data_IF_420320445009
#
_entry.id   IF_420320445009
#
_cell.length_a   1.000
_cell.length_b   1.000
_cell.length_c   1.000
_cell.angle_alpha   90.00
_cell.angle_beta   90.00
_cell.angle_gamma   90.00
#
_symmetry.space_group_name_H-M   'P 1'
#
loop_
_entity.id
_entity.type
_entity.pdbx_description
1 polymer ?
#
# COMPACT_ATOMS: atom_id res chain seq x y z
N UNK A 1 -13.92 11.93 60.44
CA UNK A 1 -15.00 12.57 59.29
C UNK A 1 -14.72 12.86 57.96
N UNK A 2 -13.44 13.10 57.96
CA UNK A 2 -13.10 13.54 56.50
C UNK A 2 -12.68 12.66 55.53
N UNK A 3 -12.99 11.25 55.72
CA UNK A 3 -12.67 9.95 55.03
C UNK A 3 -13.92 10.12 54.06
N UNK A 4 -15.20 9.98 55.27
CA UNK A 4 -16.52 9.69 54.21
C UNK A 4 -16.86 10.53 52.91
N UNK A 5 -16.40 11.94 52.92
CA UNK A 5 -16.84 12.50 51.82
C UNK A 5 -15.96 12.61 50.85
N UNK A 6 -14.84 11.89 50.84
CA UNK A 6 -13.86 11.77 49.15
C UNK A 6 -14.64 10.75 49.22
N UNK A 7 -15.33 9.61 49.62
CA UNK A 7 -15.86 8.30 48.92
C UNK A 7 -17.24 8.51 47.85
N UNK A 8 -17.76 9.67 48.92
CA UNK A 8 -19.23 9.79 47.87
C UNK A 8 -19.12 11.04 46.49
N UNK A 9 -17.88 11.33 46.70
CA UNK A 9 -17.67 12.41 45.80
C UNK A 9 -17.00 11.36 43.82
N UNK A 10 -16.84 10.06 43.92
CA UNK A 10 -16.14 9.07 43.45
C UNK A 10 -17.50 8.44 42.65
N UNK A 11 -18.38 8.24 43.01
CA UNK A 11 -19.49 7.49 42.76
C UNK A 11 -20.31 8.32 41.71
N UNK A 12 -20.71 9.52 41.40
CA UNK A 12 -21.29 10.24 40.52
C UNK A 12 -20.72 10.82 39.04
N UNK A 13 -19.64 9.64 38.32
CA UNK A 13 -19.19 9.76 36.76
C UNK A 13 -19.84 9.26 36.20
N UNK A 14 -20.52 8.02 36.21
CA UNK A 14 -20.89 6.87 35.51
C UNK A 14 -22.55 6.88 34.72
N UNK A 15 -23.11 8.46 34.36
CA UNK A 15 -23.82 8.00 33.47
C UNK A 15 -23.88 9.16 32.41
N UNK A 16 -22.93 8.13 31.88
CA UNK A 16 -22.68 8.64 30.27
C UNK A 16 -22.66 7.76 29.22
N UNK A 17 -23.48 7.26 28.90
CA UNK A 17 -23.38 6.50 27.53
C UNK A 17 -25.07 5.80 27.38
N UNK A 18 -25.99 6.63 26.78
CA UNK A 18 -26.98 5.99 25.48
C UNK A 18 -27.67 7.40 25.18
N UNK A 19 -27.32 7.91 24.16
CA UNK A 19 -27.83 9.01 23.12
C UNK A 19 -27.08 7.80 21.67
N UNK A 20 -28.45 7.11 21.49
CA UNK A 20 -28.34 6.72 19.86
C UNK A 20 -29.20 7.43 19.64
N UNK A 21 -28.20 8.15 18.57
CA UNK A 21 -28.97 9.60 17.71
C UNK A 21 -30.18 8.86 16.74
N UNK A 22 -31.17 9.37 16.88
CA UNK A 22 -32.30 8.84 15.94
C UNK A 22 -31.73 9.35 14.14
N UNK A 23 -32.48 8.35 13.35
CA UNK A 23 -32.25 7.63 12.42
C UNK A 23 -32.25 9.24 11.24
N UNK A 24 -32.58 10.26 11.66
CA UNK A 24 -33.05 10.99 10.44
C UNK A 24 -32.22 12.51 10.69
N UNK A 25 -30.73 12.28 11.43
CA UNK A 25 -30.09 13.68 11.01
C UNK A 25 -28.56 13.27 10.77
N UNK A 26 -28.36 12.07 10.58
CA UNK A 26 -26.93 11.30 9.83
C UNK A 26 -27.08 11.67 8.44
N UNK A 27 -27.75 12.43 7.77
CA UNK A 27 -27.79 13.01 5.99
C UNK A 27 -26.75 13.93 5.33
N UNK A 28 -26.18 14.71 6.86
CA UNK A 28 -25.37 16.22 6.63
C UNK A 28 -24.27 15.88 6.88
N UNK A 29 -23.44 15.11 7.65
CA UNK A 29 -21.93 15.73 7.83
C UNK A 29 -21.36 14.36 6.95
N UNK A 30 -21.48 14.49 5.77
CA UNK A 30 -20.61 13.14 4.67
C UNK A 30 -20.18 13.61 4.47
N UNK A 31 -18.58 13.48 4.81
CA UNK A 31 -17.18 13.47 4.71
C UNK A 31 -16.97 12.77 3.41
N UNK A 32 -17.05 13.81 2.18
CA UNK A 32 -16.31 13.42 1.15
C UNK A 32 -15.11 12.93 1.00
N UNK A 33 -15.19 11.45 1.49
CA UNK A 33 -14.45 10.25 0.83
C UNK A 33 -14.12 10.26 -0.44
N UNK A 34 -13.53 10.84 -1.46
CA UNK A 34 -13.84 10.08 -2.78
C UNK A 34 -14.15 9.30 -2.85
N UNK A 35 -14.95 8.70 -3.20
CA UNK A 35 -15.42 7.25 -3.61
C UNK A 35 -14.58 7.31 -5.18
N UNK A 36 -13.82 6.83 -5.47
CA UNK A 36 -12.50 6.84 -6.97
C UNK A 36 -13.21 5.63 -7.23
N UNK A 37 -13.79 6.24 -8.03
CA UNK A 37 -15.23 4.79 -9.05
C UNK A 37 -14.85 4.09 -9.66
N UNK A 38 -14.88 3.01 -8.40
CA UNK A 38 -14.15 1.75 -8.70
C UNK A 38 -14.47 1.56 -9.76
N UNK A 39 -15.49 1.35 -10.76
CA UNK A 39 -16.64 0.89 -11.58
C UNK A 39 -15.25 1.24 -12.82
N UNK A 40 -14.23 2.02 -13.08
CA UNK A 40 -13.49 2.53 -14.17
C UNK A 40 -12.40 1.20 -13.56
N UNK A 41 -12.20 0.91 -12.86
CA UNK A 41 -10.56 0.36 -13.02
C UNK A 41 -10.83 -1.11 -13.27
N UNK A 42 -10.10 -1.51 -14.37
CA UNK A 42 -10.24 -2.76 -14.90
C UNK A 42 -9.44 -3.71 -14.16
N UNK A 43 -10.81 -4.23 -13.39
CA UNK A 43 -10.37 -4.96 -11.61
C UNK A 43 -10.30 -6.42 -12.48
N UNK A 44 -9.72 -7.20 -11.94
CA UNK A 44 -9.44 -8.72 -12.72
C UNK A 44 -11.01 -9.47 -12.09
N UNK A 45 -12.04 -9.96 -12.01
CA UNK A 45 -12.90 -10.13 -11.15
C UNK A 45 -12.92 -11.88 -11.06
N UNK A 46 -11.97 -12.01 -9.26
CA UNK A 46 -11.84 -12.51 -8.52
C UNK A 46 -12.41 -12.91 -8.08
N UNK A 47 -13.30 -14.50 -8.13
CA UNK A 47 -14.10 -14.85 -6.83
C UNK A 47 -13.15 -14.87 -5.67
N UNK A 48 -14.12 -14.46 -4.32
CA UNK A 48 -12.86 -14.64 -3.23
C UNK A 48 -13.38 -16.58 -2.51
N UNK A 49 -12.40 -16.98 -2.74
CA UNK A 49 -12.02 -17.92 -2.41
C UNK A 49 -11.68 -18.34 -0.90
N UNK A 50 -11.89 -19.12 -0.32
CA UNK A 50 -11.26 -19.30 1.30
C UNK A 50 -10.17 -19.30 1.08
N UNK A 51 -8.90 -19.75 0.34
CA UNK A 51 -7.29 -19.82 0.52
C UNK A 51 -7.46 -18.68 0.27
N UNK A 52 -7.93 -17.61 -0.65
CA UNK A 52 -7.40 -16.02 -0.93
C UNK A 52 -7.32 -15.56 0.37
N UNK A 53 -8.77 -15.62 0.81
CA UNK A 53 -9.33 -14.96 2.22
C UNK A 53 -8.36 -15.40 3.62
N UNK A 54 -8.01 -16.56 3.78
CA UNK A 54 -7.01 -17.12 4.61
C UNK A 54 -5.95 -16.38 4.04
N UNK A 55 -5.21 -16.34 2.73
CA UNK A 55 -3.48 -16.40 3.00
C UNK A 55 -3.88 -14.46 3.13
N UNK A 56 -4.86 -13.84 2.72
CA UNK A 56 -5.04 -12.45 2.99
C UNK A 56 -5.20 -12.21 4.67
N UNK A 57 -5.80 -12.73 5.42
CA UNK A 57 -6.12 -12.36 6.48
C UNK A 57 -4.46 -12.83 8.00
N UNK A 58 -3.82 -14.07 7.33
CA UNK A 58 -2.89 -14.33 7.42
C UNK A 58 -1.87 -12.60 7.07
N UNK A 59 -1.87 -12.56 6.17
CA UNK A 59 -0.61 -11.63 5.87
C UNK A 59 -1.06 -10.26 6.77
N UNK A 60 -2.53 -9.67 6.95
CA UNK A 60 -2.23 -8.46 6.90
C UNK A 60 -2.04 -8.73 8.96
N UNK A 61 -2.41 -10.34 9.33
CA UNK A 61 -2.24 -10.33 10.71
C UNK A 61 -0.58 -10.34 11.25
N UNK A 62 -0.06 -10.73 10.19
CA UNK A 62 1.51 -10.60 10.07
C UNK A 62 2.38 -9.26 9.87
N UNK A 63 1.35 -8.24 9.48
CA UNK A 63 1.86 -7.03 9.51
C UNK A 63 1.85 -5.94 10.74
N UNK A 64 0.67 -6.38 11.32
CA UNK A 64 -0.23 -5.81 12.67
C UNK A 64 1.02 -6.51 13.40
N UNK A 65 1.63 -7.38 13.78
CA UNK A 65 2.38 -8.50 15.11
C UNK A 65 3.81 -8.03 14.37
N UNK A 66 4.06 -7.36 13.38
CA UNK A 66 5.99 -7.10 12.91
C UNK A 66 6.40 -8.33 12.24
N UNK A 67 5.58 -9.27 11.64
CA UNK A 67 6.08 -10.22 11.29
C UNK A 67 6.29 -10.22 9.77
N UNK A 68 7.54 -9.34 9.46
CA UNK A 68 6.96 -8.86 8.11
C UNK A 68 7.70 -10.01 6.91
N UNK A 69 8.25 -10.89 6.88
CA UNK A 69 8.83 -12.26 6.22
C UNK A 69 7.04 -12.99 6.13
N UNK A 70 6.29 -13.54 6.99
CA UNK A 70 5.29 -13.70 6.87
C UNK A 70 4.15 -13.05 5.98
N UNK A 71 4.31 -11.78 6.06
CA UNK A 71 3.43 -10.89 5.67
C UNK A 71 3.80 -10.94 4.02
N UNK A 72 5.02 -10.78 3.91
CA UNK A 72 5.93 -10.63 2.14
C UNK A 72 5.51 -11.71 1.54
N UNK A 73 5.81 -13.01 2.45
CA UNK A 73 5.07 -14.29 1.70
C UNK A 73 4.05 -14.46 1.53
N UNK A 74 2.72 -14.30 2.26
CA UNK A 74 1.46 -14.21 1.73
C UNK A 74 1.28 -12.93 0.94
N UNK A 75 1.38 -11.90 0.66
CA UNK A 75 1.02 -11.05 -0.33
C UNK A 75 1.93 -11.65 -1.46
N UNK A 76 2.95 -11.82 -1.71
CA UNK A 76 3.27 -12.18 -3.02
C UNK A 76 2.67 -13.01 -3.56
N UNK A 77 2.44 -14.48 -2.73
CA UNK A 77 1.11 -15.49 -2.82
C UNK A 77 0.01 -14.88 -3.67
N UNK A 78 -0.72 -14.50 -2.62
CA UNK A 78 -1.91 -13.43 -2.98
C UNK A 78 -2.00 -13.01 -4.80
N UNK A 79 -0.41 -11.81 -4.65
CA UNK A 79 -0.23 -11.04 -5.86
C UNK A 79 -0.02 -12.47 -7.00
N UNK A 80 0.35 -13.24 -7.14
CA UNK A 80 0.33 -14.10 -7.77
C UNK A 80 -1.17 -14.94 -8.38
N UNK A 81 -1.73 -15.17 -7.40
CA UNK A 81 -3.07 -16.02 -7.74
C UNK A 81 -3.96 -15.11 -8.07
N UNK A 82 -4.26 -13.97 -7.52
CA UNK A 82 -4.97 -12.99 -7.66
C UNK A 82 -4.95 -12.00 -9.02
N UNK A 83 -3.97 -11.97 -9.87
CA UNK A 83 -3.30 -11.37 -10.44
C UNK A 83 -4.00 -9.57 -10.39
N UNK A 84 -4.21 -9.10 -9.47
CA UNK A 84 -5.01 -8.28 -9.01
C UNK A 84 -3.62 -7.04 -8.79
N UNK A 85 -3.59 -6.01 -9.94
CA UNK A 85 -2.15 -4.89 -9.30
C UNK A 85 -2.23 -4.35 -8.26
N UNK A 86 -3.54 -4.18 -7.53
CA UNK A 86 -3.42 -3.53 -5.96
C UNK A 86 -2.58 -4.24 -5.37
N UNK A 87 -2.72 -5.49 -5.42
CA UNK A 87 -2.43 -6.80 -4.49
C UNK A 87 -1.05 -6.48 -4.52
N UNK A 88 -0.47 -6.91 -6.15
CA UNK A 88 0.72 -6.37 -6.44
C UNK A 88 1.79 -5.41 -6.20
N UNK A 89 0.80 -4.14 -6.59
CA UNK A 89 1.44 -2.49 -5.57
C UNK A 89 1.57 -2.76 -3.93
N UNK A 90 0.58 -3.69 -3.19
CA UNK A 90 1.14 -3.83 -1.66
C UNK A 90 1.89 -4.74 -1.26
N UNK A 91 1.95 -6.07 -2.18
CA UNK A 91 3.06 -6.67 -1.72
C UNK A 91 4.51 -6.28 -2.31
N UNK A 92 4.41 -5.17 -3.19
CA UNK A 92 5.66 -4.47 -3.52
C UNK A 92 6.68 -3.41 -2.19
N UNK A 93 5.03 -2.70 -1.55
CA UNK A 93 5.68 -2.17 -0.35
C UNK A 93 5.77 -3.08 1.05
N UNK A 94 5.26 -3.69 1.18
CA UNK A 94 5.61 -4.69 2.52
C UNK A 94 6.50 -4.95 2.03
N UNK A 95 7.10 -5.45 1.44
CA UNK A 95 8.56 -6.33 0.41
C UNK A 95 9.66 -5.12 0.74
N UNK A 96 9.41 -4.14 0.68
CA UNK A 96 10.35 -2.48 1.06
C UNK A 96 10.26 -2.27 2.35
N UNK A 97 9.27 -2.35 2.67
CA UNK A 97 9.23 -2.09 4.12
C UNK A 97 10.20 -3.29 5.12
N UNK A 98 10.04 -4.73 4.68
CA UNK A 98 10.49 -5.89 5.14
C UNK A 98 12.10 -5.80 4.88
N UNK A 99 12.53 -4.82 3.98
CA UNK A 99 14.12 -4.40 3.60
C UNK A 99 14.29 -6.13 3.12
N UNK A 100 13.43 -6.65 1.73
CA UNK A 100 13.84 -7.77 0.86
C UNK A 100 13.48 -7.05 -0.58
N UNK A 101 14.45 -6.88 -1.06
CA UNK A 101 14.72 -6.24 -2.13
C UNK A 101 14.40 -7.35 -3.44
N UNK A 102 14.55 -8.46 -3.05
CA UNK A 102 14.25 -9.34 -4.51
C UNK A 102 12.74 -9.87 -4.23
N UNK A 103 11.86 -9.59 -2.78
CA UNK A 103 10.94 -9.97 -3.01
C UNK A 103 9.96 -8.65 -3.68
N UNK A 104 10.55 -7.39 -3.50
CA UNK A 104 9.88 -6.30 -3.78
C UNK A 104 10.33 -6.06 -5.38
N UNK A 105 11.53 -6.58 -6.04
CA UNK A 105 11.15 -6.64 -7.46
C UNK A 105 10.37 -7.69 -7.63
N UNK A 106 10.36 -8.83 -7.51
CA UNK A 106 9.55 -9.71 -8.06
C UNK A 106 7.81 -9.50 -8.18
N UNK A 107 7.88 -8.57 -6.60
CA UNK A 107 6.27 -7.62 -6.63
C UNK A 107 5.86 -6.78 -7.53
N UNK A 108 6.49 -5.88 -7.89
CA UNK A 108 7.18 -4.87 -8.61
C UNK A 108 6.79 -4.93 -10.40
N UNK A 109 7.85 -6.46 -10.23
CA UNK A 109 7.99 -6.95 -12.01
C UNK A 109 6.47 -7.28 -12.41
N UNK A 110 5.53 -7.62 -11.62
CA UNK A 110 3.97 -8.46 -11.63
C UNK A 110 2.95 -6.92 -11.29
N UNK A 111 3.26 -5.87 -10.84
CA UNK A 111 2.99 -4.91 -10.80
C UNK A 111 3.08 -4.29 -12.36
N UNK A 112 3.99 -4.15 -12.96
CA UNK A 112 3.91 -3.46 -14.16
C UNK A 112 3.37 -4.34 -14.79
N UNK A 113 3.74 -5.67 -14.87
CA UNK A 113 2.79 -6.74 -15.65
C UNK A 113 1.42 -6.30 -16.05
N UNK A 114 0.82 -6.25 -14.82
CA UNK A 114 -0.87 -5.77 -14.84
C UNK A 114 -1.36 -4.88 -14.97
N UNK A 115 -0.14 -3.61 -14.67
CA UNK A 115 -0.43 -2.09 -14.89
C UNK A 115 0.34 -1.79 -15.51
N UNK A 116 0.70 -1.71 -17.01
CA UNK A 116 1.66 -1.61 -18.35
C UNK A 116 1.82 0.12 -18.34
N UNK A 117 0.84 0.71 -17.78
CA UNK A 117 0.88 2.29 -18.44
C UNK A 117 0.69 2.79 -17.10
N UNK A 118 1.27 2.43 -15.15
CA UNK A 118 1.45 3.19 -14.64
C UNK A 118 2.45 3.45 -14.25
N UNK A 119 2.29 4.79 -14.42
CA UNK A 119 3.83 5.71 -13.91
C UNK A 119 4.51 5.19 -12.96
N UNK A 120 3.86 5.11 -11.82
CA UNK A 120 4.41 4.59 -10.42
C UNK A 120 4.75 3.13 -10.71
N UNK A 121 4.16 2.36 -10.89
CA UNK A 121 5.14 0.93 -10.76
C UNK A 121 6.27 0.41 -12.05
N UNK A 122 6.39 1.33 -12.54
CA UNK A 122 7.59 1.62 -13.18
C UNK A 122 8.91 2.44 -12.45
N UNK A 123 8.45 3.39 -12.13
CA UNK A 123 9.09 4.35 -11.33
C UNK A 123 9.84 3.02 -10.00
N UNK A 124 8.50 2.20 -9.25
CA UNK A 124 8.94 1.37 -8.48
C UNK A 124 10.39 0.39 -9.00
N UNK A 125 9.68 -0.21 -9.80
CA UNK A 125 10.78 -1.23 -10.48
C UNK A 125 12.10 -0.77 -10.91
N UNK A 126 11.88 0.62 -11.82
CA UNK A 126 13.05 1.09 -11.66
C UNK A 126 14.29 1.24 -10.82
N UNK A 127 13.32 2.11 -9.79
CA UNK A 127 14.37 2.41 -9.02
C UNK A 127 15.52 1.35 -7.68
N UNK A 128 14.20 0.01 -7.63
CA UNK A 128 15.11 -0.99 -7.31
C UNK A 128 15.87 -1.82 -8.10
N UNK A 129 15.74 -1.92 -9.51
CA UNK A 129 16.93 -2.63 -10.35
C UNK A 129 18.05 -1.27 -9.81
N UNK A 130 18.05 -0.30 -10.03
CA UNK A 130 19.13 0.57 -9.91
C UNK A 130 19.65 0.58 -8.78
N UNK A 131 18.53 0.86 -7.42
CA UNK A 131 19.88 -0.41 -6.07
C UNK A 131 20.31 -1.38 -5.83
N UNK A 132 19.56 -2.29 -6.96
CA UNK A 132 20.32 -3.55 -6.93
C UNK A 132 21.32 -3.68 -8.11
N UNK A 133 21.97 -2.72 -8.49
CA UNK A 133 22.64 -2.99 -9.48
C UNK A 133 22.45 -3.27 -11.03
N UNK A 134 21.19 -3.66 -10.89
CA UNK A 134 20.89 -4.35 -12.58
C UNK A 134 20.74 -3.42 -13.33
N UNK A 135 21.26 -2.69 -13.64
CA UNK A 135 21.24 -1.32 -14.74
C UNK A 135 20.52 -1.52 -16.13
N UNK A 136 21.16 -3.14 -16.56
CA UNK A 136 20.34 -3.30 -17.77
C UNK A 136 19.25 -3.63 -17.82
N UNK A 137 18.73 -4.48 -16.63
CA UNK A 137 17.28 -4.34 -16.77
C UNK A 137 16.30 -3.61 -16.31
N UNK A 138 17.28 -2.12 -15.55
CA UNK A 138 16.22 -0.49 -15.48
C UNK A 138 16.20 0.12 -16.73
N UNK A 139 16.73 -0.32 -17.54
CA UNK A 139 17.08 0.45 -18.76
C UNK A 139 15.48 0.62 -19.96
N UNK A 140 14.77 -0.24 -19.72
CA UNK A 140 13.44 -0.38 -20.63
C UNK A 140 12.81 0.52 -19.70
N UNK A 141 12.54 0.44 -18.82
CA UNK A 141 11.78 1.16 -17.58
C UNK A 141 12.33 2.59 -17.49
N UNK A 142 13.49 2.50 -17.74
CA UNK A 142 13.97 4.22 -17.75
C UNK A 142 13.71 5.13 -18.74
N UNK A 143 13.83 4.41 -20.21
CA UNK A 143 13.28 4.81 -21.54
C UNK A 143 11.85 5.15 -21.57
N UNK A 144 11.32 3.76 -21.12
CA UNK A 144 9.57 3.95 -21.36
C UNK A 144 9.11 5.58 -20.35
N UNK A 145 9.85 5.90 -18.83
CA UNK A 145 9.24 7.15 -18.29
C UNK A 145 9.98 8.43 -18.76
N UNK A 146 10.99 8.26 -19.55
CA UNK A 146 11.40 9.65 -20.11
C UNK A 146 10.77 9.68 -21.44
N UNK A 147 10.14 9.04 -22.20
CA UNK A 147 9.27 8.94 -23.30
C UNK A 147 7.62 8.77 -22.80
N UNK A 148 7.11 8.84 -21.43
CA UNK A 148 5.99 9.76 -21.44
C UNK A 148 5.68 11.04 -20.74
N UNK A 149 6.87 11.23 -20.56
CA UNK A 149 7.25 12.79 -20.12
C UNK A 149 7.32 13.99 -21.34
N UNK A 150 6.96 13.30 -22.56
CA UNK A 150 7.20 14.61 -23.44
C UNK A 150 6.88 16.12 -23.29
N UNK A 151 6.03 16.11 -22.62
CA UNK A 151 5.92 17.14 -21.62
C UNK A 151 6.62 18.04 -20.56
N UNK A 152 7.25 17.62 -20.05
CA UNK A 152 8.19 17.62 -18.78
C UNK A 152 9.15 16.98 -18.33
N UNK A 153 10.34 16.85 -19.59
CA UNK A 153 11.65 16.49 -19.84
C UNK A 153 12.00 17.11 -18.42
N UNK A 154 12.30 18.23 -17.52
CA UNK A 154 13.09 18.92 -16.36
C UNK A 154 12.69 17.94 -15.73
N UNK A 155 10.76 17.48 -15.15
CA UNK A 155 10.40 16.91 -13.72
C UNK A 155 11.35 15.06 -14.01
N UNK A 156 11.39 15.04 -15.37
CA UNK A 156 11.85 13.44 -15.41
C UNK A 156 13.29 13.15 -15.09
N UNK A 157 14.10 14.57 -15.54
CA UNK A 157 15.49 13.99 -15.49
C UNK A 157 15.58 14.65 -13.91
N UNK A 158 14.76 15.08 -13.12
CA UNK A 158 14.90 15.87 -11.47
C UNK A 158 14.38 14.44 -10.73
N UNK A 159 14.21 13.35 -11.23
CA UNK A 159 13.18 12.33 -10.46
C UNK A 159 14.27 11.31 -10.61
N UNK A 160 14.80 11.09 -12.02
CA UNK A 160 16.11 9.86 -12.51
C UNK A 160 17.23 10.80 -11.80
N UNK A 161 17.49 12.09 -11.69
CA UNK A 161 18.64 12.53 -10.65
C UNK A 161 18.47 11.75 -9.26
N UNK A 162 17.41 11.95 -8.90
CA UNK A 162 17.39 11.92 -7.42
C UNK A 162 17.42 9.90 -7.17
N UNK A 163 16.65 9.50 -8.08
CA UNK A 163 17.08 7.77 -7.85
C UNK A 163 18.67 7.47 -8.01
N UNK A 164 19.56 8.45 -8.77
CA UNK A 164 20.97 7.87 -8.70
C UNK A 164 21.41 8.62 -8.05
N UNK A 165 21.12 9.78 -7.35
CA UNK A 165 22.01 10.10 -6.50
C UNK A 165 22.48 9.29 -4.85
N UNK A 166 20.84 8.89 -4.77
CA UNK A 166 20.80 7.91 -3.66
C UNK A 166 21.70 6.94 -3.05
N UNK A 167 21.99 6.33 -4.37
CA UNK A 167 23.24 4.90 -4.83
C UNK A 167 24.77 5.81 -4.85
N UNK A 168 24.89 6.88 -5.20
CA UNK A 168 26.53 7.62 -4.44
C UNK A 168 26.95 7.86 -3.48
N UNK A 169 26.14 7.68 -2.45
CA UNK A 169 26.43 7.71 -0.87
C UNK A 169 26.30 6.41 -0.11
N UNK A 170 27.18 5.01 -0.66
CA UNK A 170 27.25 4.08 -0.69
C UNK A 170 28.96 3.91 -0.90
#
# INVERSE_FOLDING_TARGET
MKFKILCMLLLSGLTACAQIPNKEEVEKTGESAEQEDISQLNLPKQELTAPILFDFLVGETALQRGNLDIAVSRYVKLAKTTRDPRIAKRATEIALHAGNPFAAEQAAAMWVELEPESTDARQTIAALLVNMGKLDAARPHLEKLLASEKDSIGNAFMQLNQLLSRNTDK
#
